data_IF_244621440149
#
_entry.id   IF_244621440149
#
_cell.length_a   1.000
_cell.length_b   1.000
_cell.length_c   1.000
_cell.angle_alpha   90.00
_cell.angle_beta   90.00
_cell.angle_gamma   90.00
#
_symmetry.space_group_name_H-M   'P 1'
#
loop_
_entity.id
_entity.type
_entity.pdbx_description
1 polymer ?
#
# COMPACT_ATOMS: atom_id res chain seq x y z
N UNK A 1 -14.38 -33.09 1.18
CA UNK A 1 -11.96 -32.98 0.83
C UNK A 1 -12.14 -32.90 -0.75
N UNK A 2 -12.66 -34.34 -1.84
CA UNK A 2 -12.77 -34.26 -3.30
C UNK A 2 -12.51 -32.77 -3.80
N UNK A 3 -13.48 -31.79 -3.57
CA UNK A 3 -13.72 -30.32 -3.60
C UNK A 3 -12.58 -29.56 -3.99
N UNK A 4 -11.98 -29.46 -2.63
CA UNK A 4 -10.81 -28.49 -2.09
C UNK A 4 -9.94 -29.23 -3.53
N UNK A 5 -9.36 -30.44 -3.20
CA UNK A 5 -8.48 -30.77 -4.02
C UNK A 5 -8.66 -31.12 -5.83
N UNK A 6 -10.18 -30.97 -6.27
CA UNK A 6 -10.29 -31.20 -7.70
C UNK A 6 -10.09 -29.38 -8.03
N UNK A 7 -10.39 -28.18 -6.79
CA UNK A 7 -9.94 -26.93 -7.09
C UNK A 7 -8.29 -26.80 -7.20
N UNK A 8 -7.69 -27.23 -6.39
CA UNK A 8 -6.24 -26.78 -6.32
C UNK A 8 -5.49 -27.84 -7.77
N UNK A 9 -6.23 -28.56 -8.09
CA UNK A 9 -5.62 -29.22 -9.74
C UNK A 9 -5.63 -28.13 -10.41
N UNK A 10 -6.94 -27.05 -10.71
CA UNK A 10 -7.36 -26.17 -11.28
C UNK A 10 -6.33 -25.21 -11.66
N UNK A 11 -5.13 -25.05 -10.23
CA UNK A 11 -4.40 -24.05 -10.01
C UNK A 11 -2.79 -24.67 -10.64
N UNK A 12 -2.83 -25.42 -11.30
CA UNK A 12 -1.96 -25.91 -12.32
C UNK A 12 -1.29 -24.80 -13.57
N UNK A 13 -0.17 -24.60 -13.06
CA UNK A 13 0.44 -23.59 -14.01
C UNK A 13 0.29 -21.97 -13.36
N UNK A 14 -0.52 -21.61 -12.50
CA UNK A 14 -0.38 -20.56 -11.82
C UNK A 14 1.24 -20.39 -10.84
N UNK A 15 1.74 -19.50 -10.57
CA UNK A 15 2.82 -19.52 -9.81
C UNK A 15 2.72 -19.48 -8.32
N UNK A 16 3.77 -20.00 -8.26
CA UNK A 16 3.86 -20.62 -6.42
C UNK A 16 3.12 -20.00 -5.76
N UNK A 17 3.80 -18.69 -5.71
CA UNK A 17 2.74 -17.73 -4.25
C UNK A 17 1.27 -17.35 -4.84
N UNK A 18 0.87 -17.76 -5.97
CA UNK A 18 -0.78 -17.94 -5.96
C UNK A 18 -1.38 -19.28 -5.55
N UNK A 19 -0.63 -20.00 -5.89
CA UNK A 19 -1.31 -21.49 -5.27
C UNK A 19 -0.86 -21.54 -3.71
N UNK A 20 0.27 -21.24 -3.04
CA UNK A 20 0.15 -21.00 -1.46
C UNK A 20 -0.99 -20.05 -1.21
N UNK A 21 -1.15 -18.94 -1.90
CA UNK A 21 -2.18 -17.72 -1.36
C UNK A 21 -3.65 -18.46 -1.10
N UNK A 22 -3.89 -19.60 -2.16
CA UNK A 22 -4.78 -19.99 -2.41
C UNK A 22 -5.16 -21.47 -1.44
N UNK A 23 -3.98 -21.69 -1.18
CA UNK A 23 -4.12 -22.79 -0.25
C UNK A 23 -3.80 -22.43 1.05
N UNK A 24 -3.88 -21.02 1.43
CA UNK A 24 -3.80 -20.61 2.73
C UNK A 24 -5.48 -20.21 2.98
N UNK A 25 -5.76 -19.77 1.66
CA UNK A 25 -7.25 -19.02 1.93
C UNK A 25 -8.17 -20.56 2.13
N UNK A 26 -8.23 -21.16 1.86
CA UNK A 26 -8.85 -22.76 2.01
C UNK A 26 -9.00 -23.05 3.37
N UNK A 27 -7.31 -23.34 3.87
CA UNK A 27 -7.17 -23.42 5.13
C UNK A 27 -8.15 -22.96 6.16
N UNK A 28 -8.01 -21.69 5.80
CA UNK A 28 -8.41 -20.89 6.84
C UNK A 28 -10.35 -20.63 6.81
N UNK A 29 -10.69 -20.83 5.44
CA UNK A 29 -12.08 -21.29 5.69
C UNK A 29 -12.23 -22.42 6.04
N UNK A 30 -11.85 -23.07 5.98
CA UNK A 30 -11.90 -24.65 6.55
C UNK A 30 -11.86 -24.75 8.30
N UNK A 31 -11.03 -23.98 8.63
CA UNK A 31 -10.67 -23.76 9.91
C UNK A 31 -12.19 -22.95 10.60
N UNK A 32 -12.48 -21.97 9.87
CA UNK A 32 -13.58 -21.22 10.46
C UNK A 32 -14.90 -21.87 9.89
N UNK A 33 -15.42 -22.88 8.85
CA UNK A 33 -16.58 -23.56 8.82
C UNK A 33 -16.26 -24.73 9.90
N UNK A 34 -15.36 -25.36 10.47
CA UNK A 34 -15.38 -26.03 11.63
C UNK A 34 -15.51 -25.55 12.81
N UNK A 35 -15.00 -24.05 13.15
CA UNK A 35 -15.30 -23.42 14.50
C UNK A 35 -16.28 -23.07 14.64
N UNK A 36 -17.31 -22.72 13.36
CA UNK A 36 -19.08 -22.62 13.93
C UNK A 36 -19.76 -23.62 13.59
N UNK A 37 -19.32 -25.13 13.42
CA UNK A 37 -19.69 -26.50 14.19
C UNK A 37 -20.12 -26.78 12.85
N UNK A 38 -20.48 -26.56 11.19
CA UNK A 38 -20.59 -27.00 9.94
C UNK A 38 -19.86 -28.24 9.21
N UNK A 39 -18.61 -28.21 10.64
CA UNK A 39 -17.84 -29.52 10.16
C UNK A 39 -17.61 -30.41 11.21
N UNK A 40 -17.71 -31.69 11.20
CA UNK A 40 -17.32 -32.30 12.52
C UNK A 40 -15.94 -32.65 12.81
N UNK A 41 -14.78 -31.93 12.25
CA UNK A 41 -13.33 -32.25 12.38
C UNK A 41 -12.71 -30.73 11.38
N UNK A 42 -11.07 -30.95 12.01
CA UNK A 42 -11.11 -29.45 11.33
C UNK A 42 -10.25 -30.51 10.19
N UNK A 43 -10.31 -29.92 9.22
CA UNK A 43 -10.09 -30.74 7.73
C UNK A 43 -8.61 -29.57 6.76
N UNK A 44 -8.44 -28.69 7.97
CA UNK A 44 -7.39 -27.63 7.17
C UNK A 44 -6.17 -28.41 6.59
N UNK A 45 -5.79 -29.35 8.43
CA UNK A 45 -3.87 -29.83 8.06
C UNK A 45 -4.20 -30.54 7.04
N UNK A 46 -5.15 -31.88 6.60
CA UNK A 46 -5.53 -32.54 5.53
C UNK A 46 -4.86 -31.85 4.31
N UNK A 47 -5.41 -30.30 3.77
CA UNK A 47 -4.85 -29.94 2.82
C UNK A 47 -3.14 -29.02 2.63
N UNK A 48 -2.31 -30.06 2.64
CA UNK A 48 -0.73 -29.59 2.28
C UNK A 48 -0.22 -28.38 1.67
N UNK A 49 0.02 -27.64 2.25
CA UNK A 49 1.31 -26.08 1.96
C UNK A 49 2.01 -27.06 0.61
N UNK A 50 2.01 -26.56 -0.71
CA UNK A 50 3.47 -26.77 -1.69
C UNK A 50 4.39 -26.27 -0.97
N UNK A 51 5.46 -27.37 -0.61
CA UNK A 51 7.02 -26.96 -0.51
C UNK A 51 7.75 -26.17 -1.26
N UNK A 52 8.01 -24.89 -0.51
CA UNK A 52 8.76 -24.50 -0.86
C UNK A 52 10.38 -23.78 -0.28
N UNK A 53 11.36 -24.35 -1.52
CA UNK A 53 12.50 -23.61 -1.46
C UNK A 53 12.70 -22.52 -1.05
N UNK A 54 12.63 -21.39 -0.14
CA UNK A 54 13.44 -19.85 0.59
C UNK A 54 14.33 -19.49 0.23
N UNK A 55 15.17 -20.21 -0.53
CA UNK A 55 16.44 -19.56 -1.15
C UNK A 55 15.78 -18.90 -2.53
N UNK A 56 14.84 -18.53 -3.11
CA UNK A 56 14.73 -18.46 -4.68
C UNK A 56 13.82 -17.08 -5.09
N UNK A 57 14.01 -16.13 -3.87
CA UNK A 57 14.21 -14.25 -4.47
C UNK A 57 14.90 -13.91 -3.02
N UNK A 58 15.99 -13.65 -3.92
CA UNK A 58 16.54 -12.40 -3.34
C UNK A 58 15.70 -10.85 -3.61
N UNK A 59 14.92 -10.59 -2.65
CA UNK A 59 14.56 -9.69 -3.09
C UNK A 59 15.68 -8.34 -3.49
N UNK A 60 14.57 -7.90 -4.68
CA UNK A 60 15.30 -7.16 -5.50
C UNK A 60 15.03 -5.53 -5.07
N UNK A 61 15.85 -4.75 -4.76
CA UNK A 61 16.44 -3.72 -4.03
C UNK A 61 16.81 -3.04 -5.44
N UNK A 62 15.98 -1.64 -5.98
CA UNK A 62 16.62 -0.82 -6.27
C UNK A 62 17.59 0.01 -5.97
N UNK A 63 18.69 0.34 -7.51
CA UNK A 63 19.83 0.59 -7.15
C UNK A 63 19.32 2.29 -7.05
N UNK A 64 20.43 3.18 -6.35
CA UNK A 64 19.97 4.54 -5.94
C UNK A 64 20.03 5.44 -7.61
N UNK A 65 20.47 4.91 -8.24
CA UNK A 65 20.48 5.73 -9.92
C UNK A 65 19.48 5.31 -10.60
N UNK A 66 19.03 4.34 -10.19
CA UNK A 66 17.66 4.15 -11.10
C UNK A 66 16.32 4.72 -10.24
N UNK A 67 16.45 4.69 -9.34
CA UNK A 67 15.45 5.59 -8.09
C UNK A 67 15.75 6.96 -8.75
N UNK A 68 17.21 7.94 -9.51
CA UNK A 68 17.18 8.96 -9.45
C UNK A 68 16.07 9.29 -11.03
N UNK A 69 16.71 7.60 -11.73
CA UNK A 69 16.40 7.79 -13.11
C UNK A 69 15.31 8.25 -13.34
N UNK A 70 14.32 7.06 -12.59
CA UNK A 70 12.92 7.42 -12.32
C UNK A 70 12.34 8.30 -11.98
N UNK A 71 12.89 9.65 -11.07
CA UNK A 71 12.12 10.89 -10.13
C UNK A 71 12.58 12.04 -10.90
N UNK A 72 13.47 11.24 -12.25
CA UNK A 72 14.12 12.33 -13.02
C UNK A 72 13.05 13.32 -14.41
N UNK A 73 12.29 11.71 -14.47
CA UNK A 73 11.24 11.76 -16.09
C UNK A 73 9.90 12.34 -15.32
N UNK A 74 9.88 12.40 -14.25
CA UNK A 74 8.44 13.17 -13.71
C UNK A 74 8.74 14.52 -14.05
N UNK A 75 7.51 15.09 -14.73
CA UNK A 75 7.18 16.57 -15.17
C UNK A 75 6.66 17.57 -14.02
N UNK A 76 7.96 17.66 -13.42
CA UNK A 76 7.34 18.69 -12.29
C UNK A 76 7.12 19.97 -12.67
N UNK A 77 6.80 20.80 -13.34
CA UNK A 77 5.81 21.54 -13.85
C UNK A 77 4.74 21.42 -13.63
N UNK A 78 4.20 20.31 -13.75
CA UNK A 78 2.40 19.97 -13.97
C UNK A 78 2.41 19.82 -12.03
N UNK A 79 0.98 20.42 -11.95
CA UNK A 79 0.41 19.71 -10.60
C UNK A 79 0.63 18.03 -10.06
N UNK A 80 0.09 17.25 -11.13
CA UNK A 80 0.00 16.20 -11.08
C UNK A 80 1.48 15.71 -10.59
N UNK A 81 2.69 15.68 -11.60
CA UNK A 81 3.97 15.71 -11.81
C UNK A 81 4.69 16.29 -10.29
N UNK A 82 4.48 17.59 -9.53
CA UNK A 82 4.83 17.91 -8.06
C UNK A 82 4.02 16.90 -6.99
N UNK A 83 2.61 16.46 -6.69
CA UNK A 83 2.50 15.57 -6.66
C UNK A 83 2.80 14.40 -6.26
N UNK A 84 3.12 13.64 -7.50
CA UNK A 84 3.81 12.35 -7.48
C UNK A 84 4.88 12.73 -7.17
N UNK A 85 5.82 13.05 -7.53
CA UNK A 85 7.44 13.72 -7.00
C UNK A 85 7.53 13.25 -5.78
N UNK A 86 6.70 14.12 -4.34
CA UNK A 86 6.59 14.23 -3.63
C UNK A 86 6.07 13.05 -2.86
N UNK A 87 4.86 12.33 -3.48
CA UNK A 87 4.61 11.04 -2.83
C UNK A 87 5.76 9.71 -2.89
N UNK A 88 6.34 9.76 -4.03
CA UNK A 88 7.41 8.83 -4.60
C UNK A 88 8.95 9.16 -3.83
N UNK A 89 9.07 10.45 -3.23
CA UNK A 89 10.16 10.69 -2.46
C UNK A 89 9.66 10.38 -1.14
N UNK A 90 8.70 10.79 -0.55
CA UNK A 90 7.65 9.69 0.95
C UNK A 90 8.50 8.79 0.87
N UNK A 91 7.93 7.84 -0.01
CA UNK A 91 7.87 5.77 0.10
C UNK A 91 9.53 5.81 -0.44
N UNK A 92 10.15 6.46 -1.13
CA UNK A 92 12.29 6.14 -1.51
C UNK A 92 12.58 6.30 -0.22
N UNK A 93 12.92 7.44 0.29
CA UNK A 93 13.22 8.15 1.02
C UNK A 93 13.26 8.13 2.65
N UNK A 94 11.51 7.84 3.16
CA UNK A 94 11.22 7.70 4.26
C UNK A 94 10.36 6.37 4.05
N UNK A 95 10.61 5.16 3.39
CA UNK A 95 10.29 3.83 3.63
C UNK A 95 9.02 3.88 3.74
N UNK A 96 8.16 5.14 3.51
CA UNK A 96 6.14 4.87 4.05
C UNK A 96 5.46 4.30 2.56
N UNK A 97 4.81 3.36 3.36
CA UNK A 97 3.73 2.40 2.55
C UNK A 97 2.76 3.67 1.78
N UNK A 98 2.22 3.24 0.55
CA UNK A 98 1.32 3.89 -0.58
C UNK A 98 0.66 4.79 0.49
N UNK A 99 -0.17 3.16 1.32
CA UNK A 99 -1.13 3.64 1.75
C UNK A 99 -1.38 4.68 3.44
N UNK A 100 -0.41 4.72 3.55
CA UNK A 100 0.38 5.70 4.95
C UNK A 100 0.28 7.20 4.42
N UNK A 101 1.03 7.31 3.22
CA UNK A 101 1.03 8.38 2.38
C UNK A 101 -0.33 8.79 1.57
N UNK A 102 -0.94 8.12 0.88
CA UNK A 102 -2.36 8.29 0.78
C UNK A 102 -2.90 8.99 1.65
N UNK A 103 -2.63 9.02 3.30
CA UNK A 103 -3.62 9.47 4.53
C UNK A 103 -2.75 10.70 4.94
N UNK A 104 -2.33 10.90 4.52
CA UNK A 104 -1.31 12.29 5.39
C UNK A 104 -1.78 12.90 5.55
N UNK A 105 -2.01 13.92 6.84
CA UNK A 105 -2.64 15.44 6.94
C UNK A 105 -2.06 16.13 7.37
N UNK A 106 -2.03 18.16 6.82
CA UNK A 106 -1.19 18.34 7.25
C UNK A 106 -0.86 18.76 9.13
N UNK A 107 -1.88 17.85 9.76
CA UNK A 107 -1.42 17.96 11.14
C UNK A 107 0.07 16.88 11.40
N UNK A 108 -0.01 16.15 10.91
CA UNK A 108 0.94 14.46 10.56
C UNK A 108 2.49 15.60 10.44
N UNK A 109 2.35 17.11 9.85
CA UNK A 109 3.62 17.65 9.50
C UNK A 109 4.31 18.36 10.45
N UNK A 110 5.09 18.53 11.49
CA UNK A 110 5.62 19.28 12.14
C UNK A 110 7.03 20.09 11.19
N UNK A 111 6.99 21.26 10.91
CA UNK A 111 7.58 21.73 10.13
C UNK A 111 9.06 22.42 10.94
N UNK A 112 8.25 23.10 12.10
CA UNK A 112 9.24 23.03 12.91
C UNK A 112 10.66 22.54 13.51
N UNK A 113 10.38 21.39 13.72
CA UNK A 113 11.09 20.57 14.09
C UNK A 113 11.24 19.62 13.04
N UNK A 114 10.75 19.33 11.83
CA UNK A 114 11.65 18.58 10.45
C UNK A 114 11.14 17.20 10.93
N UNK A 115 9.80 16.91 11.34
CA UNK A 115 8.78 15.83 11.86
C UNK A 115 7.89 15.43 11.36
N UNK A 116 7.96 14.11 10.81
CA UNK A 116 6.66 13.42 10.07
C UNK A 116 6.05 12.60 11.16
N UNK A 117 4.89 12.45 11.47
CA UNK A 117 4.40 11.90 12.81
C UNK A 117 2.48 11.49 12.22
N UNK A 118 2.75 10.18 11.99
CA UNK A 118 1.25 9.05 12.17
C UNK A 118 1.15 8.13 12.52
N UNK A 119 0.01 7.28 12.62
CA UNK A 119 -0.40 5.92 12.75
C UNK A 119 -0.78 5.31 11.45
N UNK A 120 0.41 4.49 11.35
CA UNK A 120 0.57 3.37 10.70
C UNK A 120 -0.50 2.73 10.02
N UNK A 121 -1.59 2.94 8.70
CA UNK A 121 -2.62 2.21 8.12
C UNK A 121 -2.63 0.69 8.53
N UNK A 122 -1.50 -0.18 7.93
CA UNK A 122 -1.97 -1.55 8.48
C UNK A 122 -1.30 -2.07 9.77
N UNK A 123 -0.59 -0.98 10.39
CA UNK A 123 -0.46 -1.77 11.85
C UNK A 123 -1.05 -1.08 13.30
N UNK A 124 -1.71 -0.16 12.76
CA UNK A 124 -1.61 0.70 13.97
C UNK A 124 -0.93 1.68 14.70
N UNK A 125 -0.09 1.31 14.18
CA UNK A 125 1.32 1.37 15.40
C UNK A 125 1.88 2.97 15.19
N UNK A 126 2.09 4.04 15.71
CA UNK A 126 2.61 5.23 16.12
C UNK A 126 3.96 5.35 15.13
N UNK A 127 4.61 6.12 13.97
CA UNK A 127 5.65 6.31 13.67
C UNK A 127 5.88 7.88 13.67
N UNK A 128 6.81 8.07 13.90
CA UNK A 128 7.84 9.41 13.82
C UNK A 128 8.80 9.43 12.86
N UNK A 129 9.39 10.06 12.04
CA UNK A 129 10.61 10.15 11.15
C UNK A 129 11.01 11.33 10.93
N UNK A 130 11.88 11.78 11.07
CA UNK A 130 13.06 13.23 10.65
C UNK A 130 12.18 13.01 9.00
N UNK A 131 12.46 14.47 8.91
CA UNK A 131 11.90 14.88 7.51
C UNK A 131 13.38 15.47 6.76
N UNK A 132 13.72 14.82 5.82
CA UNK A 132 15.06 15.69 4.92
C UNK A 132 14.50 16.49 4.16
N UNK A 133 15.41 17.44 3.82
CA UNK A 133 15.07 18.79 2.96
C UNK A 133 14.50 18.47 2.15
N UNK A 134 14.88 17.55 0.93
CA UNK A 134 14.19 17.36 0.13
C UNK A 134 13.04 17.07 -0.30
N UNK A 135 12.75 16.20 0.83
CA UNK A 135 11.11 15.50 0.98
C UNK A 135 10.23 16.69 1.29
N UNK A 136 10.57 17.60 2.31
CA UNK A 136 9.71 18.66 2.91
C UNK A 136 9.63 19.54 1.91
N UNK A 137 11.03 19.77 1.15
CA UNK A 137 10.50 20.77 -0.48
C UNK A 137 9.59 20.19 -1.12
N UNK A 138 9.97 18.97 -1.74
CA UNK A 138 8.87 18.35 -2.75
C UNK A 138 7.54 18.43 -2.04
N UNK A 139 6.97 18.11 -0.82
CA UNK A 139 6.01 18.72 -0.40
C UNK A 139 5.20 19.84 -0.12
N UNK A 140 6.28 20.58 0.42
CA UNK A 140 5.91 22.06 0.19
C UNK A 140 5.86 23.02 -1.20
N UNK A 141 6.33 22.50 -2.11
CA UNK A 141 5.70 22.78 -3.85
C UNK A 141 4.93 22.12 -3.92
N UNK A 142 4.38 20.73 -3.60
CA UNK A 142 3.31 20.18 -4.14
C UNK A 142 1.94 20.68 -3.17
N UNK A 143 2.12 21.38 -1.94
CA UNK A 143 1.28 22.37 -1.36
C UNK A 143 0.50 23.26 -1.81
N UNK A 144 1.39 24.34 -2.22
CA UNK A 144 1.61 25.62 -2.34
C UNK A 144 1.51 25.81 -4.36
N UNK A 145 2.02 24.99 -5.02
CA UNK A 145 2.21 25.00 -6.29
C UNK A 145 1.34 24.25 -7.43
N UNK A 146 0.77 22.74 -6.31
CA UNK A 146 0.34 21.76 -7.17
C UNK A 146 -0.89 21.14 -6.57
N UNK A 147 -0.76 21.51 -5.33
CA UNK A 147 -2.54 20.87 -4.78
C UNK A 147 -3.45 22.05 -4.89
N UNK A 148 -4.98 21.17 -5.40
CA UNK A 148 -5.84 21.54 -5.93
C UNK A 148 -6.63 22.73 -5.02
N UNK A 149 -6.96 23.74 -4.90
CA UNK A 149 -7.38 24.86 -3.83
C UNK A 149 -8.78 25.04 -3.84
N UNK A 150 -10.03 24.36 -4.78
CA UNK A 150 -11.24 24.15 -4.35
C UNK A 150 -11.62 23.12 -3.88
N UNK A 151 -10.95 22.09 -2.71
CA UNK A 151 -11.37 21.27 -2.73
C UNK A 151 -11.07 21.19 -0.86
N UNK A 152 -11.90 21.73 0.00
CA UNK A 152 -11.30 22.04 1.52
C UNK A 152 -11.50 20.25 1.99
N UNK A 153 -10.11 19.91 2.45
CA UNK A 153 -9.69 18.81 2.89
C UNK A 153 -8.63 19.17 3.63
N UNK A 154 -7.80 18.24 5.05
CA UNK A 154 -7.03 18.17 5.52
C UNK A 154 -6.34 17.24 5.34
N UNK A 155 -6.53 16.09 4.27
CA UNK A 155 -5.36 15.61 3.80
C UNK A 155 -4.66 16.21 2.42
N UNK A 156 -3.15 15.80 2.44
CA UNK A 156 -2.24 16.63 2.00
C UNK A 156 -2.30 16.28 0.36
N UNK A 157 -2.45 14.70 -0.35
CA UNK A 157 -2.21 14.65 -1.77
C UNK A 157 -4.12 14.20 -1.92
N UNK A 158 -4.16 14.82 -3.03
CA UNK A 158 -5.64 15.07 -3.48
C UNK A 158 -5.52 14.51 -5.00
N UNK A 159 -6.99 14.03 -5.95
CA UNK A 159 -6.89 13.48 -7.44
C UNK A 159 -7.10 14.85 -8.00
N UNK A 160 -6.59 14.84 -8.76
CA UNK A 160 -6.31 16.30 -10.18
C UNK A 160 -7.32 16.04 -10.85
N UNK A 161 -8.43 14.77 -10.96
CA UNK A 161 -9.76 15.30 -11.41
C UNK A 161 -10.80 15.32 -10.67
N UNK A 162 -11.89 16.00 -11.23
CA UNK A 162 -12.82 16.52 -10.20
C UNK A 162 -13.84 15.03 -9.96
N UNK A 163 -14.56 15.26 -9.19
CA UNK A 163 -14.50 16.30 -7.62
C UNK A 163 -12.81 16.83 -6.71
N UNK A 164 -11.73 16.34 -7.04
CA UNK A 164 -10.34 16.18 -6.31
C UNK A 164 -10.42 15.57 -4.85
N UNK A 165 -11.38 14.42 -4.62
CA UNK A 165 -11.23 14.14 -3.94
C UNK A 165 -9.95 13.56 -3.13
N UNK A 166 -9.72 12.93 -1.64
CA UNK A 166 -8.38 12.31 -1.48
C UNK A 166 -8.14 11.42 -2.41
N UNK A 167 -6.64 11.31 -2.59
CA UNK A 167 -6.36 9.53 -3.54
C UNK A 167 -6.60 8.22 -1.91
N UNK A 168 -7.31 7.77 -2.27
CA UNK A 168 -7.67 6.55 -1.35
C UNK A 168 -9.02 6.29 -0.74
N UNK A 169 -9.99 7.70 -1.06
CA UNK A 169 -11.45 6.97 -0.38
C UNK A 169 -11.83 6.79 -2.16
N UNK A 170 -12.39 5.83 -1.51
CA UNK A 170 -12.60 4.56 -2.89
C UNK A 170 -14.67 4.27 -2.43
N UNK A 171 -14.59 4.91 -1.46
CA UNK A 171 -16.21 4.52 0.00
C UNK A 171 -17.11 5.59 -1.02
N UNK A 172 -17.31 6.36 -1.50
CA UNK A 172 -18.19 7.45 -1.99
C UNK A 172 -19.07 6.75 -2.86
N UNK A 173 -19.39 5.44 -3.18
CA UNK A 173 -20.13 5.14 -3.99
C UNK A 173 -21.05 3.82 -3.06
N UNK A 174 -21.62 4.35 -1.94
CA UNK A 174 -22.56 3.33 -0.95
C UNK A 174 -23.08 4.04 -0.40
N UNK A 175 -23.46 5.33 -0.20
CA UNK A 175 -24.78 6.46 0.02
C UNK A 175 -25.34 7.05 -1.45
N UNK A 176 -26.42 6.18 -1.71
CA UNK A 176 -27.32 6.91 -2.56
C UNK A 176 -28.58 5.76 -1.75
#
# INVERSE_FOLDING_TARGET
MDVCNSYLKTLAGYSFKTIEQNVCGIRHFLRFIYSIGLLSADYAEKIHMPAVSKSAKIPSAWKTDELKAMLSVIDRNSPIGKRDYAMILLACVLGLRIGDIKNLRFQNFNWEDKKLSLIQHKTHKPLTLPIPDAVGWAVIDYIKNGRPQYYESDQVFLKHMPPFDPIGNENHMQQQ
#
